data_IF_409134872665
#
_entry.id   IF_409134872665
#
_cell.length_a   1.000
_cell.length_b   1.000
_cell.length_c   1.000
_cell.angle_alpha   90.00
_cell.angle_beta   90.00
_cell.angle_gamma   90.00
#
_symmetry.space_group_name_H-M   'P 1'
#
loop_
_entity.id
_entity.type
_entity.pdbx_description
1 polymer ?
#
# COMPACT_ATOMS: atom_id res chain seq x y z
N UNK A 1 1.52 71.94 14.45
CA UNK A 1 0.68 71.31 14.33
C UNK A 1 1.48 70.77 13.16
N UNK A 2 1.41 69.54 12.48
CA UNK A 2 1.16 68.33 13.67
C UNK A 2 2.33 67.57 13.16
N UNK A 3 2.59 66.35 14.21
CA UNK A 3 3.70 65.05 13.85
C UNK A 3 2.97 63.95 12.60
N UNK A 4 3.78 63.77 11.68
CA UNK A 4 3.78 63.13 10.64
C UNK A 4 3.49 61.42 11.23
N UNK A 5 2.87 60.98 11.83
CA UNK A 5 2.52 59.62 11.80
C UNK A 5 2.55 58.99 11.10
N UNK A 6 4.60 58.10 11.22
CA UNK A 6 4.43 56.82 10.64
C UNK A 6 3.52 56.18 10.25
N UNK A 7 2.97 55.41 9.53
CA UNK A 7 1.94 54.92 9.06
C UNK A 7 2.73 53.45 8.74
N UNK A 8 2.56 52.64 10.26
CA UNK A 8 2.93 50.54 10.25
C UNK A 8 3.44 50.50 8.86
N UNK A 9 5.09 50.26 9.22
CA UNK A 9 5.91 49.34 8.78
C UNK A 9 5.42 47.63 8.91
N UNK A 10 4.14 47.52 9.20
CA UNK A 10 3.53 46.57 9.50
C UNK A 10 3.53 45.43 8.73
N UNK A 11 2.74 46.02 7.23
CA UNK A 11 1.83 45.34 6.66
C UNK A 11 2.96 44.20 5.47
N UNK A 12 4.01 44.59 5.10
CA UNK A 12 4.70 43.35 4.47
C UNK A 12 5.46 42.37 5.43
N UNK A 13 5.52 42.61 6.60
CA UNK A 13 6.10 40.86 7.44
C UNK A 13 4.69 40.29 7.83
N UNK A 14 3.62 40.98 7.86
CA UNK A 14 2.11 39.98 7.89
C UNK A 14 2.24 39.34 6.97
N UNK A 15 2.22 40.15 5.45
CA UNK A 15 2.29 39.22 4.19
C UNK A 15 2.89 38.07 4.01
N UNK A 16 4.63 38.22 4.21
CA UNK A 16 5.26 37.08 4.11
C UNK A 16 5.63 35.81 4.91
N UNK A 17 4.86 36.41 6.53
CA UNK A 17 4.01 34.93 7.54
C UNK A 17 2.86 34.36 6.52
N UNK A 18 2.01 34.83 6.02
CA UNK A 18 0.96 34.23 5.54
C UNK A 18 1.63 33.55 4.40
N UNK A 19 2.44 34.04 3.54
CA UNK A 19 3.08 33.17 2.31
C UNK A 19 3.44 31.70 3.11
N UNK A 20 4.50 32.24 4.19
CA UNK A 20 5.41 31.27 4.78
C UNK A 20 4.15 29.65 4.89
N UNK A 21 3.25 30.16 6.24
CA UNK A 21 2.36 28.92 6.40
C UNK A 21 1.68 28.56 5.40
N UNK A 22 1.26 29.25 4.03
CA UNK A 22 0.62 29.12 3.06
C UNK A 22 1.79 27.53 2.52
N UNK A 23 2.77 28.04 2.35
CA UNK A 23 4.15 27.51 1.96
C UNK A 23 4.03 26.50 2.68
N UNK A 24 4.40 26.28 4.04
CA UNK A 24 4.37 24.89 4.59
C UNK A 24 3.04 24.31 4.96
N UNK A 25 2.21 24.13 4.68
CA UNK A 25 0.80 23.79 4.35
C UNK A 25 0.66 22.71 3.21
N UNK A 26 1.18 23.78 2.14
CA UNK A 26 1.75 22.79 0.67
C UNK A 26 2.41 22.13 1.04
N UNK A 27 3.67 22.17 1.54
CA UNK A 27 4.67 21.30 1.55
C UNK A 27 4.24 20.08 2.73
N UNK A 28 3.97 20.24 3.30
CA UNK A 28 3.07 19.44 4.91
C UNK A 28 2.18 18.22 4.26
N UNK A 29 1.05 18.95 3.03
CA UNK A 29 0.39 17.67 2.65
C UNK A 29 0.81 17.47 1.45
N UNK A 30 2.05 17.66 0.04
CA UNK A 30 2.57 17.15 -0.54
C UNK A 30 3.43 15.80 0.51
N UNK A 31 3.71 16.36 1.46
CA UNK A 31 4.50 15.21 2.37
C UNK A 31 3.88 13.91 3.06
N UNK A 32 2.57 14.30 2.94
CA UNK A 32 1.82 13.36 3.73
C UNK A 32 1.05 12.43 2.20
N UNK A 33 0.99 13.27 1.25
CA UNK A 33 0.30 12.33 0.09
C UNK A 33 1.33 11.30 -0.28
N UNK A 34 2.64 12.04 -0.68
CA UNK A 34 3.49 11.18 -1.03
C UNK A 34 3.50 9.69 0.10
N UNK A 35 3.63 10.09 1.64
CA UNK A 35 3.88 8.91 2.34
C UNK A 35 2.33 7.98 2.05
N UNK A 36 1.40 8.45 1.80
CA UNK A 36 0.12 7.72 1.79
C UNK A 36 0.20 7.21 0.31
N UNK A 37 0.98 7.53 -0.94
CA UNK A 37 0.56 6.30 -1.99
C UNK A 37 2.02 5.63 -1.78
N UNK A 38 3.00 5.74 -0.86
CA UNK A 38 4.36 5.04 -0.62
C UNK A 38 3.54 3.58 0.06
N UNK A 39 3.19 3.96 0.81
CA UNK A 39 1.71 2.50 1.72
C UNK A 39 1.39 1.92 0.99
N UNK A 40 0.25 2.92 0.03
CA UNK A 40 -0.70 1.93 -0.71
C UNK A 40 0.08 1.10 -1.65
N UNK A 41 1.23 1.36 -2.12
CA UNK A 41 2.18 0.72 -3.10
C UNK A 41 2.63 -0.07 -2.98
N UNK A 42 3.30 -0.22 -1.28
CA UNK A 42 3.93 -1.16 -0.58
C UNK A 42 2.65 -2.16 0.06
N UNK A 43 1.51 -1.90 0.24
CA UNK A 43 0.00 -2.57 0.50
C UNK A 43 0.02 -3.68 -0.70
N UNK A 44 0.09 -3.10 -1.69
CA UNK A 44 -0.18 -3.80 -3.07
C UNK A 44 0.61 -4.93 -3.64
N UNK A 45 1.47 -4.56 -3.56
CA UNK A 45 3.29 -5.23 -3.20
C UNK A 45 2.75 -6.41 -2.98
N UNK A 46 2.63 -5.91 -1.43
CA UNK A 46 2.82 -7.10 -0.18
C UNK A 46 1.39 -8.51 -0.68
N UNK A 47 0.23 -7.85 -1.09
CA UNK A 47 -0.83 -8.15 -1.39
C UNK A 47 -0.67 -9.14 -3.03
N UNK A 48 0.00 -8.72 -4.15
CA UNK A 48 0.69 -10.04 -4.88
C UNK A 48 1.78 -10.23 -4.11
N UNK A 49 2.56 -10.50 -3.68
CA UNK A 49 3.43 -11.75 -3.19
C UNK A 49 2.84 -12.65 -2.67
N UNK A 50 1.60 -12.10 -1.34
CA UNK A 50 0.93 -13.23 -0.94
C UNK A 50 -0.12 -14.06 -1.89
N UNK A 51 -0.49 -13.30 -2.86
CA UNK A 51 -1.15 -14.00 -4.11
C UNK A 51 -0.11 -15.21 -4.69
N UNK A 52 0.87 -14.38 -4.91
CA UNK A 52 2.03 -15.44 -5.77
C UNK A 52 2.92 -16.01 -4.85
N UNK A 53 3.20 -16.22 -3.73
CA UNK A 53 3.53 -17.65 -2.59
C UNK A 53 2.48 -18.54 -2.20
N UNK A 54 1.03 -18.30 -2.25
CA UNK A 54 -0.12 -18.80 -1.60
C UNK A 54 -0.34 -19.79 -3.03
N UNK A 55 -0.22 -18.75 -4.14
CA UNK A 55 -0.06 -19.67 -5.23
C UNK A 55 1.15 -21.12 -5.81
N UNK A 56 2.16 -20.76 -5.18
CA UNK A 56 3.36 -21.84 -5.73
C UNK A 56 2.84 -22.84 -4.42
N UNK A 57 2.56 -22.31 -3.33
CA UNK A 57 2.51 -23.53 -1.92
C UNK A 57 1.14 -24.04 -2.55
N UNK A 58 0.34 -23.65 -2.99
CA UNK A 58 -1.31 -24.57 -3.56
C UNK A 58 -0.76 -25.65 -4.87
N UNK A 59 0.13 -25.26 -5.58
CA UNK A 59 1.07 -25.80 -6.61
C UNK A 59 1.50 -26.62 -6.10
N UNK A 60 2.65 -26.56 -4.95
CA UNK A 60 3.52 -27.76 -4.28
C UNK A 60 2.77 -28.63 -3.59
N UNK A 61 1.52 -28.49 -2.95
CA UNK A 61 0.45 -28.95 -2.18
C UNK A 61 -0.13 -30.07 -3.54
N UNK A 62 -0.43 -29.36 -4.10
CA UNK A 62 -0.81 -30.76 -5.46
C UNK A 62 -0.22 -31.83 -6.02
N UNK A 63 1.01 -31.05 -6.13
CA UNK A 63 2.10 -31.77 -6.71
C UNK A 63 2.40 -33.11 -5.97
N UNK A 64 2.54 -32.99 -4.15
CA UNK A 64 2.60 -33.50 -3.28
C UNK A 64 1.57 -34.56 -3.01
N UNK A 65 0.48 -34.12 -3.12
CA UNK A 65 -0.82 -35.23 -3.24
C UNK A 65 -0.87 -36.23 -4.34
N UNK A 66 -0.42 -35.72 -5.53
CA UNK A 66 -0.07 -36.60 -6.60
C UNK A 66 0.81 -37.34 -6.45
N UNK A 67 1.80 -37.24 -5.54
CA UNK A 67 3.19 -37.74 -5.87
C UNK A 67 2.60 -38.94 -4.68
N UNK A 68 2.37 -38.68 -3.83
CA UNK A 68 1.90 -39.83 -2.25
C UNK A 68 0.67 -40.38 -2.54
N UNK A 69 -0.35 -39.96 -3.59
CA UNK A 69 -1.68 -40.92 -4.33
C UNK A 69 -1.82 -42.20 -3.24
N UNK A 70 -2.16 -41.90 -1.97
CA UNK A 70 -3.05 -42.50 -1.35
C UNK A 70 -4.17 -42.32 -1.24
N UNK A 71 -5.62 -43.21 -0.92
CA UNK A 71 -7.01 -42.61 -0.68
C UNK A 71 -7.44 -41.17 -0.47
N UNK A 72 -6.76 -40.97 0.56
CA UNK A 72 -6.30 -39.03 1.56
C UNK A 72 -6.49 -38.29 0.61
N UNK A 73 -5.01 -38.48 -0.34
CA UNK A 73 -4.86 -37.36 -0.94
C UNK A 73 -5.60 -37.21 -2.59
N UNK A 74 -5.95 -38.57 -2.84
CA UNK A 74 -6.78 -38.49 -3.98
C UNK A 74 -8.39 -37.11 -3.53
N UNK A 75 -9.02 -37.96 -2.76
CA UNK A 75 -10.18 -37.21 -2.02
C UNK A 75 -9.76 -35.80 -1.90
N UNK A 76 -8.86 -35.68 -1.00
CA UNK A 76 -8.58 -34.18 -1.05
C UNK A 76 -8.08 -33.30 -2.31
N UNK A 77 -7.63 -33.74 -2.98
CA UNK A 77 -7.29 -33.75 -4.91
C UNK A 77 -8.76 -33.10 -5.42
N UNK A 78 -9.34 -34.25 -5.30
CA UNK A 78 -11.28 -34.18 -5.50
C UNK A 78 -11.56 -33.02 -5.14
N UNK A 79 -12.09 -32.78 -3.51
CA UNK A 79 -12.53 -32.04 -2.65
C UNK A 79 -12.60 -30.66 -2.76
N UNK A 80 -11.36 -30.34 -3.06
CA UNK A 80 -10.70 -29.15 -2.76
C UNK A 80 -9.86 -28.36 -4.55
N UNK A 81 -9.88 -29.37 -4.82
CA UNK A 81 -9.30 -28.70 -6.62
C UNK A 81 -10.14 -29.07 -7.90
N UNK A 82 -10.99 -30.26 -7.34
CA UNK A 82 -12.03 -30.52 -8.30
C UNK A 82 -10.67 -31.71 -9.47
N UNK A 83 -9.78 -32.08 -9.08
CA UNK A 83 -8.97 -33.08 -9.43
C UNK A 83 -9.25 -33.95 -9.08
N UNK A 84 -9.60 -35.30 -10.52
CA UNK A 84 -9.91 -36.49 -10.07
C UNK A 84 -8.88 -37.35 -10.58
N UNK A 85 -7.86 -37.28 -9.41
CA UNK A 85 -6.38 -38.46 -10.22
C UNK A 85 -6.47 -39.68 -9.81
N UNK A 86 -6.14 -40.16 -11.11
CA UNK A 86 -6.30 -41.73 -10.93
C UNK A 86 -5.04 -42.93 -10.30
N UNK A 87 -5.21 -43.44 -9.50
CA UNK A 87 -3.79 -44.50 -9.12
C UNK A 87 -3.32 -45.13 -10.34
N UNK A 88 -2.06 -44.97 -10.57
CA UNK A 88 -0.98 -45.46 -11.51
C UNK A 88 -0.87 -46.72 -10.68
#
# INVERSE_FOLDING_TARGET
MGQIKAVKTQSKTHALKIIAIVAAFVMGGLMLYMNAMILYNISLLMELEQKHYGSILRNTDIINYKVTNDEQSRQWLKDFYDIDYKKK
#
